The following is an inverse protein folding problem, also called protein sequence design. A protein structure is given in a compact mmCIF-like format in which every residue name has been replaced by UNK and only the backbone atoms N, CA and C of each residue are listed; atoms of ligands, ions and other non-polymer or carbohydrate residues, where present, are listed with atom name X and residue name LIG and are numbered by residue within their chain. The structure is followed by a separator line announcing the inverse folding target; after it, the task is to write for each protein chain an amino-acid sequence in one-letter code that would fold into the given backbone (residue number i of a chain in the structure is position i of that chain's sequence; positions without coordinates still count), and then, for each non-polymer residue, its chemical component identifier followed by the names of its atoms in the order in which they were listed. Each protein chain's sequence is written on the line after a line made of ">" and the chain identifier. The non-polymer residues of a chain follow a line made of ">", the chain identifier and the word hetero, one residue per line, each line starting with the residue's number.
data_IF_569548618944
#
_entry.id   IF_569548618944
#
_cell.length_a   1.000
_cell.length_b   1.000
_cell.length_c   1.000
_cell.angle_alpha   90.00
_cell.angle_beta   90.00
_cell.angle_gamma   90.00
#
_symmetry.space_group_name_H-M   'P 1'
#
loop_
_entity.id
_entity.type
_entity.pdbx_description
1 polymer ?
#
# COMPACT_ATOMS: atom_id res chain seq x y z
N UNK A 1 36.02 20.52 7.51
CA UNK A 1 34.56 20.61 7.47
C UNK A 1 33.86 20.15 8.26
N UNK A 2 33.22 20.72 9.12
CA UNK A 2 32.29 20.32 10.61
C UNK A 2 30.87 20.41 9.52
N UNK A 3 30.55 18.66 9.49
CA UNK A 3 29.51 18.65 9.63
C UNK A 3 28.45 18.23 10.31
N UNK A 4 27.73 19.30 10.65
CA UNK A 4 25.96 19.73 11.27
C UNK A 4 25.24 18.92 10.77
N UNK A 5 24.64 17.73 11.30
CA UNK A 5 23.45 16.71 11.10
C UNK A 5 22.07 17.62 11.17
N UNK A 6 21.07 18.06 11.02
CA UNK A 6 19.98 18.50 11.11
C UNK A 6 19.01 17.35 11.02
N UNK A 7 18.10 17.63 12.25
CA UNK A 7 17.23 16.32 12.69
C UNK A 7 15.52 17.23 12.17
N UNK A 8 14.95 16.59 11.31
CA UNK A 8 13.80 17.83 11.17
C UNK A 8 12.38 16.87 12.01
N UNK A 9 11.71 17.57 13.12
CA UNK A 9 10.61 16.65 13.76
C UNK A 9 9.59 17.61 13.58
N UNK A 10 8.40 16.97 14.04
CA UNK A 10 7.24 17.70 13.83
C UNK A 10 6.86 18.07 15.29
N UNK A 11 6.29 19.12 15.17
CA UNK A 11 5.73 20.05 15.96
C UNK A 11 4.79 19.29 17.12
N UNK A 12 4.27 18.63 16.51
CA UNK A 12 3.03 17.74 16.88
C UNK A 12 3.36 16.33 17.88
N UNK A 13 2.98 15.91 18.46
CA UNK A 13 3.35 14.65 18.95
C UNK A 13 2.05 14.04 18.10
N UNK A 14 2.20 12.65 17.32
CA UNK A 14 0.63 12.08 17.01
C UNK A 14 -0.39 11.45 18.33
N UNK A 15 -1.55 11.55 18.02
CA UNK A 15 -2.58 11.09 18.73
C UNK A 15 -2.31 9.59 18.76
N UNK A 16 -2.94 9.02 20.52
CA UNK A 16 -2.40 7.45 20.32
C UNK A 16 -3.92 6.80 20.18
N UNK A 17 -3.73 6.38 19.55
CA UNK A 17 -5.25 5.69 18.99
C UNK A 17 -5.27 3.74 18.99
N UNK A 18 -6.37 2.93 19.42
CA UNK A 18 -6.53 1.56 19.32
C UNK A 18 -7.49 1.27 18.87
N UNK A 19 -7.36 -0.16 17.29
CA UNK A 19 -8.24 -0.32 16.68
C UNK A 19 -9.13 -1.60 17.11
N UNK A 20 -10.80 -1.00 16.46
CA UNK A 20 -11.77 -1.91 17.21
C UNK A 20 -12.06 -2.80 16.18
N UNK A 21 -11.80 -3.92 16.44
CA UNK A 21 -12.99 -5.41 15.74
C UNK A 21 -14.24 -4.95 15.24
N UNK A 22 -14.68 -4.37 14.33
CA UNK A 22 -16.35 -4.25 14.18
C UNK A 22 -17.03 -5.32 13.60
N UNK A 23 -16.14 -5.91 12.83
CA UNK A 23 -16.10 -7.31 11.53
C UNK A 23 -15.41 -7.98 11.26
N UNK A 24 -15.19 -9.51 11.21
CA UNK A 24 -14.25 -10.48 10.64
C UNK A 24 -14.72 -10.78 9.15
N UNK A 25 -13.96 -11.45 8.44
CA UNK A 25 -14.58 -12.26 6.84
C UNK A 25 -13.44 -12.85 6.76
N UNK A 26 -13.86 -13.75 6.50
CA UNK A 26 -12.71 -15.37 5.93
C UNK A 26 -11.87 -14.79 4.65
N UNK A 27 -10.36 -15.61 4.84
CA UNK A 27 -9.91 -14.74 3.92
C UNK A 27 -8.66 -16.24 3.68
N UNK A 28 -8.71 -16.20 2.02
CA UNK A 28 -7.47 -17.45 1.94
C UNK A 28 -6.17 -17.26 2.65
N UNK A 29 -5.55 -18.20 3.56
CA UNK A 29 -4.49 -18.48 4.35
C UNK A 29 -3.50 -18.74 3.26
N UNK A 30 -3.19 -18.90 2.23
CA UNK A 30 -2.37 -19.20 1.42
C UNK A 30 -1.84 -17.83 0.51
N UNK A 31 -2.79 -16.75 0.92
CA UNK A 31 -2.84 -15.74 0.13
C UNK A 31 -1.92 -15.07 1.09
N UNK A 32 -0.51 -14.10 0.51
CA UNK A 32 0.22 -13.24 0.99
C UNK A 32 0.01 -11.96 0.63
N UNK A 33 -1.28 -11.21 1.10
CA UNK A 33 -1.69 -10.21 0.19
C UNK A 33 -0.77 -9.11 0.80
N UNK A 34 -0.50 -8.33 -0.32
CA UNK A 34 0.31 -6.81 -0.48
C UNK A 34 -0.65 -5.67 -0.38
N UNK A 35 -1.68 -5.83 -1.08
CA UNK A 35 -2.68 -4.81 -1.35
C UNK A 35 -4.42 -5.36 -1.48
N UNK A 36 -5.26 -4.56 -0.45
CA UNK A 36 -6.62 -4.91 -0.94
C UNK A 36 -7.69 -3.88 -0.55
N UNK A 37 -8.21 -3.26 -1.39
CA UNK A 37 -9.11 -2.07 -1.70
C UNK A 37 -10.14 -2.66 -2.48
N UNK A 38 -11.13 -1.85 -1.60
CA UNK A 38 -12.52 -1.58 -2.38
C UNK A 38 -13.22 -0.41 -3.77
N UNK A 39 -13.32 -1.32 -4.73
CA UNK A 39 -13.73 -0.30 -5.93
C UNK A 39 -15.23 -0.46 -6.17
N UNK A 40 -16.07 0.84 -5.94
CA UNK A 40 -17.13 0.51 -6.75
C UNK A 40 -18.04 -0.58 -5.83
N UNK A 41 -18.02 -1.11 -5.11
CA UNK A 41 -18.52 -2.25 -4.31
C UNK A 41 -17.81 -3.10 -4.76
N UNK A 42 -16.63 -3.54 -5.34
CA UNK A 42 -15.59 -4.89 -5.89
C UNK A 42 -14.85 -4.91 -4.95
N UNK A 43 -14.45 -5.95 -4.20
CA UNK A 43 -13.12 -5.72 -3.85
C UNK A 43 -12.09 -6.84 -4.60
N UNK A 44 -11.16 -6.09 -4.12
CA UNK A 44 -9.51 -6.70 -5.36
C UNK A 44 -8.36 -7.02 -3.88
N UNK A 45 -7.52 -7.86 -4.52
CA UNK A 45 -6.88 -8.54 -3.61
C UNK A 45 -5.36 -8.50 -4.60
N UNK A 46 -4.48 -7.90 -4.14
CA UNK A 46 -3.05 -8.23 -4.68
C UNK A 46 -2.33 -9.12 -4.00
N UNK A 47 -1.75 -10.38 -4.61
CA UNK A 47 -0.83 -10.62 -3.65
C UNK A 47 0.90 -11.17 -3.85
N UNK A 48 1.99 -10.94 -2.89
CA UNK A 48 2.72 -11.29 -3.14
C UNK A 48 3.35 -12.77 -3.24
N UNK A 49 5.02 -12.90 -3.08
CA UNK A 49 5.31 -14.05 -3.06
C UNK A 49 5.87 -14.42 -4.70
N UNK A 50 7.14 -14.45 -5.39
CA UNK A 50 7.71 -15.12 -5.91
C UNK A 50 7.33 -16.11 -6.96
N UNK A 51 6.59 -16.26 -8.11
CA UNK A 51 5.79 -17.70 -8.40
C UNK A 51 4.31 -18.18 -7.97
N UNK A 52 3.84 -17.16 -7.27
CA UNK A 52 2.64 -17.04 -6.62
C UNK A 52 1.81 -15.46 -6.74
N UNK A 53 2.70 -14.66 -6.50
CA UNK A 53 1.62 -13.13 -7.46
C UNK A 53 0.92 -13.28 -8.00
N UNK A 54 -0.10 -12.80 -7.59
CA UNK A 54 -1.78 -12.83 -8.77
C UNK A 54 -2.09 -11.90 -8.17
N UNK A 55 -3.35 -11.23 -9.11
CA UNK A 55 -4.49 -10.20 -8.63
C UNK A 55 -5.73 -10.54 -8.72
N UNK A 56 -6.80 -10.61 -8.47
CA UNK A 56 -7.80 -11.30 -7.89
C UNK A 56 -9.25 -10.43 -7.57
N UNK A 57 -10.23 -10.56 -8.14
CA UNK A 57 -11.46 -9.92 -7.53
C UNK A 57 -11.82 -10.95 -6.45
N UNK A 58 -12.35 -10.82 -5.45
CA UNK A 58 -12.56 -12.09 -4.76
C UNK A 58 -13.93 -11.28 -3.53
N UNK A 59 -14.69 -12.32 -3.09
CA UNK A 59 -16.49 -12.09 -2.10
C UNK A 59 -15.49 -11.71 -0.82
N UNK A 60 -16.24 -11.62 0.47
CA UNK A 60 -16.28 -11.08 1.34
C UNK A 60 -16.13 -12.45 1.88
N UNK A 61 -16.12 -13.91 1.78
CA UNK A 61 -15.61 -14.90 2.34
C UNK A 61 -14.16 -15.24 1.95
N UNK A 62 -13.36 -14.43 0.70
CA UNK A 62 -11.87 -15.18 0.53
C UNK A 62 -11.61 -15.48 -0.66
N UNK A 63 -12.88 -15.51 -1.46
CA UNK A 63 -12.76 -16.68 -2.47
C UNK A 63 -12.96 -15.33 -3.91
N UNK A 64 -12.16 -16.18 -4.86
CA UNK A 64 -12.08 -15.51 -6.50
C UNK A 64 -13.81 -15.18 -6.97
N UNK A 65 -13.71 -14.38 -7.23
CA UNK A 65 -15.29 -13.75 -8.51
C UNK A 65 -14.73 -13.76 -10.02
N UNK A 66 -14.75 -14.46 -10.69
CA UNK A 66 -14.46 -14.29 -12.16
C UNK A 66 -12.88 -15.01 -12.47
N UNK A 67 -11.92 -14.26 -13.05
CA UNK A 67 -11.15 -14.62 -13.53
C UNK A 67 -9.76 -14.11 -12.30
N UNK A 68 -8.64 -14.82 -12.08
CA UNK A 68 -7.36 -14.55 -11.61
C UNK A 68 -5.92 -14.10 -12.24
N UNK A 69 -5.24 -13.24 -12.23
CA UNK A 69 -4.08 -13.46 -13.38
C UNK A 69 -3.26 -13.59 -12.41
N UNK A 70 -2.30 -14.74 -12.59
CA UNK A 70 -0.81 -14.66 -12.29
C UNK A 70 0.23 -13.86 -12.79
N UNK A 71 1.06 -13.19 -12.00
CA UNK A 71 2.65 -12.60 -12.69
C UNK A 71 3.43 -13.69 -12.59
N UNK A 72 3.97 -13.18 -13.84
CA UNK A 72 5.41 -13.87 -13.82
C UNK A 72 6.20 -14.10 -12.94
N UNK A 73 6.66 -15.44 -12.51
CA UNK A 73 7.31 -16.00 -11.60
C UNK A 73 8.55 -15.24 -10.94
N UNK A 74 9.24 -14.06 -12.24
CA UNK A 74 10.28 -13.14 -12.06
C UNK A 74 9.70 -11.98 -10.75
N UNK A 75 8.41 -11.61 -10.87
CA UNK A 75 7.56 -10.81 -10.05
C UNK A 75 7.50 -11.41 -8.89
N UNK A 76 7.54 -9.94 -7.68
CA UNK A 76 6.89 -10.47 -6.83
C UNK A 76 5.94 -9.04 -6.33
N UNK A 77 4.73 -9.44 -6.80
CA UNK A 77 3.53 -8.30 -6.70
C UNK A 77 3.54 -7.60 -5.13
N UNK A 78 3.39 -6.42 -5.37
CA UNK A 78 3.24 -5.14 -4.07
C UNK A 78 1.91 -4.59 -3.95
N UNK A 79 1.68 -3.48 -3.21
CA UNK A 79 0.67 -2.60 -3.07
C UNK A 79 -0.55 -2.64 -4.70
N UNK A 80 -1.69 -2.26 -4.48
CA UNK A 80 -2.37 -2.13 -5.32
C UNK A 80 -3.02 -0.56 -5.24
N UNK A 81 -4.02 -0.29 -6.34
CA UNK A 81 -4.76 0.97 -6.63
C UNK A 81 -5.73 0.54 -7.35
N UNK A 82 -6.93 1.30 -7.49
CA UNK A 82 -7.63 1.62 -8.34
C UNK A 82 -8.17 3.06 -8.98
N UNK A 83 -7.51 3.45 -10.07
CA UNK A 83 -8.47 5.02 -10.45
C UNK A 83 -9.01 4.75 -12.03
N UNK A 84 -10.15 5.38 -12.27
CA UNK A 84 -10.60 5.58 -13.82
C UNK A 84 -11.05 4.02 -14.41
N UNK A 85 -11.30 2.87 -13.88
CA UNK A 85 -11.21 1.52 -14.06
C UNK A 85 -9.74 1.21 -14.76
N UNK A 86 -8.96 1.65 -14.17
CA UNK A 86 -7.71 0.73 -14.19
C UNK A 86 -6.97 0.27 -13.07
N UNK A 87 -6.48 -0.59 -12.75
CA UNK A 87 -6.02 -1.37 -11.61
C UNK A 87 -4.21 -1.20 -11.99
N UNK A 88 -4.07 0.11 -11.03
CA UNK A 88 -2.45 -0.68 -10.69
C UNK A 88 -1.77 -1.55 -9.81
N UNK A 89 -0.77 -2.36 -10.19
CA UNK A 89 0.08 -2.92 -9.13
C UNK A 89 1.53 -3.32 -9.17
N UNK A 90 1.79 -2.79 -7.99
CA UNK A 90 3.46 -2.68 -8.04
C UNK A 90 4.36 -3.84 -8.06
N UNK A 91 5.66 -3.75 -8.00
CA UNK A 91 6.27 -4.83 -7.75
C UNK A 91 7.45 -4.62 -7.14
N UNK A 92 8.29 -5.30 -6.06
CA UNK A 92 9.16 -5.00 -5.66
C UNK A 92 10.23 -5.42 -6.01
N UNK A 93 11.56 -4.71 -6.44
CA UNK A 93 12.35 -4.57 -6.73
C UNK A 93 12.95 -4.53 -8.00
N UNK A 94 11.71 -5.06 -8.58
CA UNK A 94 11.71 -5.05 -10.39
C UNK A 94 10.93 -3.97 -11.18
N UNK A 95 10.85 -2.58 -10.25
CA UNK A 95 10.55 -1.26 -10.36
C UNK A 95 9.60 -0.86 -11.36
N UNK A 96 8.38 -2.03 -11.51
CA UNK A 96 7.18 -2.30 -12.89
C UNK A 96 5.94 -2.07 -11.92
N UNK A 97 5.35 -1.20 -12.50
CA UNK A 97 3.61 -1.45 -12.35
C UNK A 97 2.93 -1.54 -13.54
N UNK A 98 2.20 -2.71 -13.22
CA UNK A 98 1.26 -3.57 -14.18
C UNK A 98 0.41 -2.54 -14.05
N UNK A 99 -0.66 -2.37 -15.07
CA UNK A 99 -1.62 -2.11 -15.08
C UNK A 99 -3.31 -3.40 -16.04
N UNK A 100 -4.20 -3.06 -15.14
CA UNK A 100 -5.10 -4.05 -15.70
C UNK A 100 -6.63 -3.23 -15.65
N UNK A 101 -7.24 -3.31 -16.58
CA UNK A 101 -8.48 -3.37 -16.65
C UNK A 101 -9.57 -4.03 -15.84
N UNK A 102 -10.44 -3.03 -15.45
CA UNK A 102 -11.40 -3.46 -14.42
C UNK A 102 -12.71 -3.54 -14.29
N UNK A 103 -13.60 -3.25 -16.01
CA UNK A 103 -14.41 -2.63 -16.65
C UNK A 103 -15.59 -4.06 -16.52
N UNK A 104 -15.01 -4.73 -17.64
CA UNK A 104 -15.89 -6.49 -17.54
C UNK A 104 -15.68 -7.37 -16.84
N UNK A 105 -14.34 -7.43 -17.26
CA UNK A 105 -13.31 -8.68 -16.37
C UNK A 105 -11.44 -8.38 -16.16
N UNK A 106 -11.53 -8.93 -15.25
CA UNK A 106 -9.75 -8.53 -14.51
C UNK A 106 -8.82 -8.76 -16.28
N UNK A 107 -8.05 -7.74 -17.07
CA UNK A 107 -7.67 -7.74 -18.03
C UNK A 107 -6.30 -7.34 -18.04
N UNK A 108 -4.93 -8.50 -18.22
CA UNK A 108 -3.47 -7.26 -18.09
C UNK A 108 -3.69 -6.18 -19.53
N UNK A 109 -3.49 -5.07 -19.50
CA UNK A 109 -3.43 -4.22 -20.49
C UNK A 109 -1.63 -4.03 -20.69
N UNK A 110 -1.70 -3.74 -22.15
CA UNK A 110 -0.56 -3.32 -22.84
C UNK A 110 0.03 -1.84 -22.22
N UNK A 111 1.35 -2.36 -22.17
CA UNK A 111 2.41 -1.44 -21.51
C UNK A 111 2.22 -1.30 -19.87
N UNK A 112 3.70 -1.71 -19.36
CA UNK A 112 3.79 -1.51 -18.35
C UNK A 112 4.45 0.16 -17.84
N UNK A 113 4.21 0.56 -16.80
CA UNK A 113 5.26 1.02 -16.03
C UNK A 113 6.59 1.23 -15.29
N UNK A 114 7.50 0.98 -16.11
CA UNK A 114 8.92 1.29 -15.41
C UNK A 114 8.95 2.93 -14.23
N UNK A 115 9.56 2.56 -13.23
CA UNK A 115 10.28 3.47 -12.23
C UNK A 115 11.56 3.09 -11.51
N UNK A 116 12.67 3.70 -11.32
CA UNK A 116 14.01 3.79 -11.33
C UNK A 116 14.41 4.39 -10.50
N UNK A 117 14.98 2.95 -9.36
CA UNK A 117 15.81 3.91 -7.76
C UNK A 117 14.95 3.64 -7.10
N UNK A 118 13.73 3.13 -6.64
CA UNK A 118 12.68 2.64 -5.72
C UNK A 118 12.21 1.49 -5.66
N UNK A 119 12.37 1.22 -4.65
CA UNK A 119 11.24 0.08 -4.27
C UNK A 119 10.16 0.57 -4.55
N UNK A 120 9.08 -0.25 -4.83
CA UNK A 120 7.17 -0.20 -4.57
C UNK A 120 7.16 -0.90 -3.38
N UNK A 121 6.42 -0.51 -2.55
CA UNK A 121 5.35 -1.83 -1.84
C UNK A 121 3.65 -0.73 -1.35
N UNK A 122 3.47 -0.29 -0.69
CA UNK A 122 2.16 0.18 -0.70
C UNK A 122 1.46 1.43 -2.40
N UNK A 123 0.35 1.01 -2.18
CA UNK A 123 -0.18 2.19 -3.32
C UNK A 123 -1.03 2.30 -2.96
N UNK A 124 -1.90 3.63 -2.59
CA UNK A 124 -3.22 4.33 -2.97
C UNK A 124 -3.17 5.41 -3.92
N UNK A 125 -4.43 6.08 -3.75
CA UNK A 125 -4.87 7.29 -4.62
C UNK A 125 -5.90 8.36 -3.99
N UNK A 126 -5.42 9.46 -4.12
CA UNK A 126 -6.67 10.45 -3.84
C UNK A 126 -6.97 11.31 -5.00
N UNK A 127 -7.52 10.52 -6.29
CA UNK A 127 -8.64 10.48 -7.29
C UNK A 127 -7.78 11.48 -8.15
N UNK A 128 -6.70 12.06 -7.95
CA UNK A 128 -5.42 13.02 -9.02
C UNK A 128 -4.47 12.18 -9.48
N UNK A 129 -3.66 12.36 -7.74
CA UNK A 129 -2.20 10.92 -7.80
C UNK A 129 -2.42 9.53 -7.23
N UNK A 130 -1.22 8.60 -7.78
CA UNK A 130 -1.06 7.98 -7.64
C UNK A 130 -0.30 8.12 -6.36
N UNK A 131 -0.33 7.08 -4.49
CA UNK A 131 0.23 7.84 -3.95
C UNK A 131 1.09 6.16 -3.27
N UNK A 132 2.64 6.28 -3.41
CA UNK A 132 3.48 5.29 -3.52
C UNK A 132 4.43 5.24 -2.33
N UNK A 133 4.78 4.16 -1.66
CA UNK A 133 5.55 4.04 -0.30
C UNK A 133 6.99 2.93 -1.24
N UNK A 134 7.52 3.22 -0.15
CA UNK A 134 9.10 1.97 -0.86
C UNK A 134 10.11 1.79 0.02
N UNK A 135 9.26 1.65 1.67
CA UNK A 135 9.50 1.39 2.71
C UNK A 135 10.70 2.26 3.46
N UNK A 136 11.01 3.23 3.12
CA UNK A 136 11.60 4.25 3.53
C UNK A 136 10.48 5.25 4.30
N UNK A 137 11.21 6.38 4.66
CA UNK A 137 10.21 7.49 5.05
C UNK A 137 9.35 8.31 3.97
N UNK A 138 9.86 8.17 2.76
CA UNK A 138 9.14 8.74 1.25
C UNK A 138 8.06 8.39 1.12
N UNK A 139 6.99 9.35 0.88
CA UNK A 139 5.83 9.41 -0.12
C UNK A 139 5.79 9.83 -1.13
N UNK A 140 5.86 9.26 -2.75
CA UNK A 140 5.82 9.73 -4.04
C UNK A 140 4.25 10.15 -4.35
N UNK A 141 3.64 11.25 -4.59
CA UNK A 141 2.58 11.14 -5.91
C UNK A 141 3.13 11.17 -6.91
N UNK A 142 2.39 10.15 -7.41
CA UNK A 142 1.99 10.14 -9.06
C UNK A 142 1.46 10.22 -9.97
N UNK A 143 1.91 10.94 -11.34
CA UNK A 143 0.76 10.74 -12.74
C UNK A 143 0.26 10.04 -12.83
N UNK A 144 -0.90 9.55 -13.03
CA UNK A 144 -1.60 7.86 -13.22
C UNK A 144 -1.47 7.74 -14.76
N UNK A 145 -0.88 8.67 -15.37
CA UNK A 145 -1.08 8.53 -17.24
C UNK A 145 0.33 8.32 -17.37
N UNK A 146 1.26 8.85 -16.34
CA UNK A 146 2.94 8.31 -17.19
C UNK A 146 3.69 7.65 -15.90
N UNK A 147 3.01 7.71 -14.56
CA UNK A 147 3.68 6.97 -13.79
C UNK A 147 5.38 8.21 -13.25
N UNK A 148 5.13 9.12 -13.43
CA UNK A 148 5.69 9.86 -12.94
C UNK A 148 6.03 10.51 -11.62
N UNK A 149 7.10 10.88 -11.00
CA UNK A 149 7.47 11.93 -9.82
C UNK A 149 6.60 12.99 -9.64
N UNK A 150 5.50 13.65 -9.41
CA UNK A 150 5.11 15.11 -9.53
C UNK A 150 5.21 16.12 -8.11
N UNK A 151 5.49 14.91 -7.17
CA UNK A 151 5.66 15.63 -5.37
C UNK A 151 6.19 14.21 -4.61
N UNK A 152 6.74 14.73 -3.69
CA UNK A 152 7.67 13.89 -2.37
C UNK A 152 6.95 14.44 -1.05
N UNK A 153 7.08 13.51 -0.21
CA UNK A 153 6.49 14.08 1.12
C UNK A 153 7.92 13.40 1.43
N UNK A 154 8.03 13.74 3.29
CA UNK A 154 9.04 12.59 4.20
C UNK A 154 7.64 12.55 4.96
N UNK A 155 7.47 11.71 5.68
CA UNK A 155 6.88 10.79 6.86
C UNK A 155 7.63 11.18 8.04
N UNK A 156 6.75 11.98 9.09
CA UNK A 156 7.67 12.50 9.99
C UNK A 156 7.16 13.12 11.14
N UNK A 157 7.30 12.63 12.66
CA UNK A 157 6.47 13.02 13.80
C UNK A 157 7.33 13.45 14.74
N UNK A 158 7.12 13.87 16.20
CA UNK A 158 8.30 14.02 16.61
C UNK A 158 9.22 13.89 17.50
N UNK A 159 10.00 12.60 16.92
CA UNK A 159 10.43 11.96 17.08
C UNK A 159 11.65 11.75 16.31
N UNK A 160 10.84 12.34 14.67
CA UNK A 160 12.15 12.69 13.41
C UNK A 160 11.05 11.55 12.34
N UNK A 161 11.87 11.34 11.18
CA UNK A 161 11.36 10.96 10.47
C UNK A 161 10.67 9.38 10.64
N UNK A 162 10.29 8.87 9.94
CA UNK A 162 9.64 7.48 10.57
C UNK A 162 9.82 6.52 9.09
N UNK A 163 10.19 5.65 8.98
CA UNK A 163 10.57 4.28 7.83
C UNK A 163 9.37 2.79 8.11
N UNK A 164 9.76 2.34 7.02
CA UNK A 164 9.13 0.81 6.88
C UNK A 164 7.54 1.30 6.27
N UNK A 165 7.33 2.30 6.09
CA UNK A 165 6.00 2.91 5.45
C UNK A 165 5.67 1.34 3.98
N UNK A 166 4.67 0.82 4.82
CA UNK A 166 3.99 -0.34 3.71
C UNK A 166 3.18 -0.20 2.72
N UNK A 167 1.87 -0.91 2.80
CA UNK A 167 0.71 -0.64 2.61
C UNK A 167 -0.05 0.91 2.84
N UNK A 168 -0.68 1.13 1.89
CA UNK A 168 -0.85 3.02 1.70
C UNK A 168 -2.75 2.70 1.64
N UNK A 169 -3.67 3.75 2.41
CA UNK A 169 -5.01 3.68 2.17
C UNK A 169 -5.01 5.57 2.16
N UNK A 170 -5.68 5.77 1.14
CA UNK A 170 -6.07 7.17 1.39
C UNK A 170 -7.94 7.78 1.96
N UNK A 171 -7.86 7.92 3.11
CA UNK A 171 -9.26 7.83 3.39
C UNK A 171 -9.67 9.24 4.27
N UNK A 172 -10.67 9.63 3.68
CA UNK A 172 -11.32 11.29 4.29
C UNK A 172 -10.07 12.39 4.31
N UNK A 173 -9.13 12.76 3.09
CA UNK A 173 -8.19 13.35 3.11
C UNK A 173 -6.86 13.00 3.71
N UNK A 174 -6.22 12.10 4.31
CA UNK A 174 -5.53 11.90 4.90
C UNK A 174 -4.93 10.08 4.79
N UNK A 175 -3.58 10.23 4.53
CA UNK A 175 -2.99 8.58 4.32
C UNK A 175 -2.95 7.97 5.68
N UNK A 176 -2.94 6.89 5.01
CA UNK A 176 -3.06 5.54 6.28
C UNK A 176 -1.84 4.71 5.48
N UNK A 177 -0.92 4.61 6.54
CA UNK A 177 0.12 3.68 6.18
C UNK A 177 0.22 2.51 7.17
N UNK A 178 0.72 1.17 6.97
CA UNK A 178 1.12 0.35 7.77
C UNK A 178 2.65 0.51 8.13
N UNK A 179 2.86 0.08 9.29
CA UNK A 179 4.69 0.17 9.26
C UNK A 179 5.09 -0.76 9.49
N UNK A 180 5.75 -1.54 8.65
CA UNK A 180 6.08 -3.13 8.69
C UNK A 180 6.75 -3.96 9.43
N UNK A 181 6.67 -4.80 9.84
CA UNK A 181 7.09 -5.69 10.77
C UNK A 181 6.62 -4.81 12.70
N UNK A 182 5.26 -4.19 12.42
CA UNK A 182 4.77 -3.67 13.45
C UNK A 182 3.50 -4.36 13.38
N UNK A 183 2.73 -4.26 14.60
CA UNK A 183 1.20 -3.85 14.76
C UNK A 183 0.73 -1.98 14.86
N UNK A 184 1.35 -1.51 14.18
CA UNK A 184 0.90 0.02 14.04
C UNK A 184 0.81 0.85 12.58
N UNK A 185 -0.51 1.16 12.50
CA UNK A 185 -0.99 2.16 11.94
C UNK A 185 -0.65 3.56 11.91
N UNK A 186 -0.07 4.52 10.98
CA UNK A 186 -0.10 5.56 11.17
C UNK A 186 -0.95 6.66 9.90
N UNK A 187 -1.49 7.76 10.80
CA UNK A 187 -2.15 8.71 10.10
C UNK A 187 -1.61 10.12 9.52
N UNK A 188 -0.89 10.30 8.18
CA UNK A 188 -0.46 11.02 7.70
C UNK A 188 -1.22 12.14 6.89
N UNK A 189 -0.40 13.28 7.30
CA UNK A 189 -0.96 14.59 6.35
C UNK A 189 -0.20 14.31 5.12
N UNK A 190 -1.22 14.32 3.67
CA UNK A 190 -0.84 14.22 2.82
C UNK A 190 -0.27 15.60 2.16
N UNK A 191 -0.31 17.22 3.08
CA UNK A 191 0.57 18.10 2.28
C UNK A 191 1.91 18.15 2.90
N UNK A 192 2.16 17.80 4.23
CA UNK A 192 3.22 17.91 5.23
C UNK A 192 4.33 16.91 5.73
N UNK A 193 3.43 15.79 5.27
CA UNK A 193 4.21 14.35 5.60
C UNK A 193 4.02 14.49 7.35
N UNK A 194 3.49 15.41 7.99
CA UNK A 194 3.25 15.02 9.52
C UNK A 194 2.39 14.13 9.70
N UNK A 195 2.57 13.02 10.89
CA UNK A 195 2.24 12.04 11.33
C UNK A 195 1.36 12.71 12.58
N UNK A 196 -0.34 12.31 11.93
CA UNK A 196 -0.90 13.14 12.72
C UNK A 196 -1.73 12.36 14.23
N UNK A 197 -1.78 10.86 14.07
CA UNK A 197 -2.44 9.73 14.38
C UNK A 197 -1.61 8.56 14.74
N UNK A 198 -1.49 7.51 15.78
CA UNK A 198 -0.68 6.68 15.64
C UNK A 198 -2.03 5.62 16.10
N UNK A 199 -2.14 4.47 15.50
CA UNK A 199 -3.49 3.41 15.60
C UNK A 199 -2.76 2.03 15.84
N UNK A 200 -2.48 1.89 17.19
CA UNK A 200 -2.08 0.39 17.85
C UNK A 200 -3.06 -0.55 17.47
N UNK A 201 -2.65 -1.87 16.76
CA UNK A 201 -3.27 -2.82 16.41
C UNK A 201 -2.87 -4.03 17.41
N UNK A 202 -2.49 -3.99 18.55
CA UNK A 202 -1.92 -5.47 19.20
C UNK A 202 -2.90 -6.05 20.11
N UNK A 203 -3.84 -5.47 19.94
CA UNK A 203 -4.96 -5.54 20.63
C UNK A 203 -6.29 -6.89 19.45
N UNK A 204 -5.73 -6.56 18.16
CA UNK A 204 -6.35 -7.39 16.66
C UNK A 204 -5.81 -8.87 17.07
N UNK A 205 -6.72 -9.53 17.19
CA UNK A 205 -6.28 -11.24 17.59
C UNK A 205 -6.67 -11.70 16.06
N UNK A 206 -5.62 -11.98 15.31
CA UNK A 206 -5.01 -12.60 13.80
C UNK A 206 -5.48 -13.92 14.24
N UNK A 207 -6.83 -14.55 13.96
CA UNK A 207 -6.72 -16.63 13.77
C UNK A 207 -5.98 -17.08 12.55
N UNK A 208 -5.20 -17.61 12.42
CA UNK A 208 -4.23 -18.59 11.48
C UNK A 208 -2.96 -17.43 10.56
N UNK A 209 -2.29 -16.43 11.09
CA UNK A 209 -1.32 -16.37 10.98
C UNK A 209 -0.60 -17.46 10.67
N UNK A 210 0.28 -17.59 9.75
CA UNK A 210 1.35 -17.92 8.98
C UNK A 210 2.63 -17.82 9.66
N UNK A 211 3.47 -18.04 10.00
CA UNK A 211 5.13 -17.55 9.71
C UNK A 211 5.35 -16.52 8.31
N UNK A 212 5.14 -15.62 9.28
CA UNK A 212 5.78 -14.55 7.61
C UNK A 212 4.12 -13.44 7.39
N UNK A 213 3.53 -13.82 7.98
CA UNK A 213 1.62 -12.64 8.29
C UNK A 213 2.57 -11.49 8.70
N UNK A 214 2.37 -10.12 8.39
CA UNK A 214 2.50 -8.98 9.05
C UNK A 214 1.87 -8.23 8.85
N UNK A 215 1.24 -7.32 9.81
CA UNK A 215 -0.06 -6.09 9.48
C UNK A 215 0.17 -5.20 8.75
#
# INVERSE_FOLDING_TARGET
>A
VDERRLKVVSNITPEALTAKIVQTHAHDITSFTQGLEFYEGRLFEGTGQRGQSKISEINLEGEPVGNTIKMDGTYFGEGITMMDGILFQLTWQKGVCFTYSIEDTLKILPGNFNYVGQDGWGLCNDGKSLIMSDGTERITFRNPKTFQVERTINAYNNRGPLTQLNELEYINGKIYANVYQTNLIVVIDPETGKILEQINCDNLEVQGRGNGDVL
#
